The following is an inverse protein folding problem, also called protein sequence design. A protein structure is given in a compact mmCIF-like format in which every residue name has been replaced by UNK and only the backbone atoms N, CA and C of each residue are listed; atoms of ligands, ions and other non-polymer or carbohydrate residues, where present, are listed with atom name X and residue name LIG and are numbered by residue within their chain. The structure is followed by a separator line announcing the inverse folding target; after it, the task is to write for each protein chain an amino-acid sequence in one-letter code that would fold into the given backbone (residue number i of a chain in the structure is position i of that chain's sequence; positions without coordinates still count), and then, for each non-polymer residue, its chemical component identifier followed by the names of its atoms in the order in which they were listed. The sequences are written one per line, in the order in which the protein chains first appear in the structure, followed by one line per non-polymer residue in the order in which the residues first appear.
data_IF_980893556896
#
_entry.id   IF_980893556896
#
_cell.length_a   1.000
_cell.length_b   1.000
_cell.length_c   1.000
_cell.angle_alpha   90.00
_cell.angle_beta   90.00
_cell.angle_gamma   90.00
#
_symmetry.space_group_name_H-M   'P 1'
#
loop_
_entity.id
_entity.type
_entity.pdbx_description
1 polymer ?
#
# COMPACT_ATOMS: atom_id res chain seq x y z
N UNK A 1 -18.23 -2.95 -9.38
CA UNK A 1 -16.85 -3.72 -9.98
C UNK A 1 -16.84 -5.14 -9.85
N UNK A 2 -18.32 -5.79 -11.25
CA UNK A 2 -18.53 -6.98 -11.13
C UNK A 2 -17.82 -7.46 -12.75
N UNK A 3 -17.52 -6.67 -13.67
CA UNK A 3 -16.89 -7.25 -15.03
C UNK A 3 -15.61 -8.10 -15.32
N UNK A 4 -14.98 -8.69 -13.98
CA UNK A 4 -13.60 -9.84 -14.19
C UNK A 4 -14.67 -10.77 -13.82
N UNK A 5 -15.38 -11.16 -13.11
CA UNK A 5 -15.97 -12.19 -12.13
C UNK A 5 -16.56 -13.41 -13.41
N UNK A 6 -16.61 -13.01 -14.45
CA UNK A 6 -17.44 -13.94 -15.67
C UNK A 6 -17.67 -14.27 -16.61
N UNK A 7 -16.09 -14.65 -16.84
CA UNK A 7 -15.37 -15.23 -18.14
C UNK A 7 -14.30 -16.51 -18.04
N UNK A 8 -14.51 -17.83 -18.87
CA UNK A 8 -13.72 -18.17 -18.91
C UNK A 8 -12.24 -18.14 -18.73
N UNK A 9 -11.59 -16.85 -19.00
CA UNK A 9 -10.43 -16.27 -18.56
C UNK A 9 -10.01 -15.41 -17.48
N UNK A 10 -11.01 -15.40 -16.68
CA UNK A 10 -10.59 -15.49 -14.97
C UNK A 10 -9.23 -15.67 -14.57
N UNK A 11 -8.52 -14.84 -13.77
CA UNK A 11 -7.52 -15.26 -13.40
C UNK A 11 -8.00 -16.58 -11.90
N UNK A 12 -7.83 -17.29 -11.94
CA UNK A 12 -8.53 -18.33 -11.15
C UNK A 12 -7.91 -18.03 -9.34
N UNK A 13 -6.80 -16.84 -9.22
CA UNK A 13 -6.47 -16.09 -8.04
C UNK A 13 -7.39 -15.16 -7.70
N UNK A 14 -8.46 -14.67 -8.67
CA UNK A 14 -9.05 -12.95 -8.77
C UNK A 14 -9.44 -13.31 -6.87
N UNK A 15 -10.36 -13.86 -6.27
CA UNK A 15 -10.97 -14.04 -4.79
C UNK A 15 -9.75 -14.35 -3.86
N UNK A 16 -9.09 -14.68 -4.15
CA UNK A 16 -7.60 -14.64 -3.09
C UNK A 16 -7.52 -12.88 -3.16
N UNK A 17 -6.67 -12.70 -4.41
CA UNK A 17 -6.35 -11.15 -4.04
C UNK A 17 -7.45 -10.33 -3.73
N UNK A 18 -8.66 -10.58 -4.04
CA UNK A 18 -9.48 -9.40 -3.30
C UNK A 18 -9.29 -9.69 -1.79
N UNK A 19 -9.54 -10.62 -1.59
CA UNK A 19 -9.37 -10.84 -0.01
C UNK A 19 -8.11 -10.74 0.81
N UNK A 20 -6.84 -10.93 -0.01
CA UNK A 20 -5.78 -10.54 0.63
C UNK A 20 -5.53 -9.73 0.83
N UNK A 21 -5.55 -8.41 -0.77
CA UNK A 21 -5.86 -6.77 -0.89
C UNK A 21 -6.44 -6.52 0.90
N UNK A 22 -7.93 -7.22 0.58
CA UNK A 22 -8.63 -6.42 1.75
C UNK A 22 -7.78 -6.73 3.35
N UNK A 23 -7.68 -8.34 3.61
CA UNK A 23 -6.86 -8.11 4.67
C UNK A 23 -5.60 -6.80 5.25
N UNK A 24 -4.80 -7.24 4.19
CA UNK A 24 -3.83 -6.42 4.31
C UNK A 24 -3.48 -5.04 3.78
N UNK A 25 -4.65 -4.27 3.42
CA UNK A 25 -5.41 -3.13 3.95
C UNK A 25 -5.63 -2.30 4.94
N UNK A 26 -6.58 -3.24 5.53
CA UNK A 26 -7.31 -3.61 7.10
C UNK A 26 -6.05 -3.72 8.12
N UNK A 27 -5.11 -5.18 7.94
CA UNK A 27 -3.89 -4.44 8.89
C UNK A 27 -2.87 -3.66 8.73
N UNK A 28 -2.77 -3.08 7.49
CA UNK A 28 -1.94 -1.92 7.25
C UNK A 28 -2.09 -0.70 7.78
N UNK A 29 -3.66 -0.34 7.33
CA UNK A 29 -4.61 0.40 8.36
C UNK A 29 -4.90 0.54 9.83
N UNK A 30 -4.71 -0.58 10.42
CA UNK A 30 -4.76 -0.78 11.69
C UNK A 30 -3.96 -0.52 12.46
N UNK A 31 -2.33 -0.71 11.62
CA UNK A 31 -1.07 -0.53 12.76
C UNK A 31 -0.45 0.84 12.19
N UNK A 32 -1.20 1.28 11.20
CA UNK A 32 -0.47 2.60 10.62
C UNK A 32 -1.08 4.00 10.35
N UNK A 33 -0.47 4.70 10.21
CA UNK A 33 -1.09 6.05 9.63
C UNK A 33 -0.23 6.34 8.63
N UNK A 34 -0.69 6.69 7.46
CA UNK A 34 -0.59 7.08 6.27
C UNK A 34 -0.46 8.58 5.84
N UNK A 35 0.23 9.43 5.89
CA UNK A 35 0.49 10.39 5.17
C UNK A 35 0.92 11.27 3.66
N UNK A 36 1.02 12.46 3.49
CA UNK A 36 1.64 12.90 2.67
C UNK A 36 2.94 13.20 2.91
N UNK A 37 3.69 12.66 1.82
CA UNK A 37 5.55 13.39 1.95
C UNK A 37 5.41 14.80 2.08
N UNK A 38 6.15 15.25 3.50
CA UNK A 38 6.48 17.22 2.92
C UNK A 38 7.49 17.24 3.14
N UNK A 39 7.90 18.10 1.94
CA UNK A 39 9.41 18.37 1.39
C UNK A 39 10.02 19.57 2.40
N UNK A 40 11.06 19.81 2.41
CA UNK A 40 12.05 21.10 3.37
C UNK A 40 11.14 22.16 3.84
N UNK A 41 10.38 22.72 2.90
CA UNK A 41 9.12 23.62 3.61
C UNK A 41 7.73 23.18 4.17
N UNK A 42 7.90 22.17 4.22
CA UNK A 42 6.63 21.68 5.23
C UNK A 42 5.40 21.43 4.32
N UNK A 43 5.74 21.83 2.97
CA UNK A 43 4.60 22.22 1.37
C UNK A 43 4.18 20.00 1.16
N UNK A 44 3.39 20.01 0.89
CA UNK A 44 2.49 18.35 0.76
C UNK A 44 3.36 18.04 -0.90
N UNK A 45 3.85 16.98 -0.73
CA UNK A 45 4.72 16.82 -2.20
C UNK A 45 3.40 16.16 -3.11
N UNK A 46 2.90 16.57 -3.64
CA UNK A 46 1.91 16.04 -4.77
C UNK A 46 2.59 14.35 -5.20
N UNK A 47 1.62 13.78 -5.93
CA UNK A 47 1.79 12.36 -5.82
C UNK A 47 1.37 12.47 -7.68
N UNK A 48 2.85 11.92 -7.95
CA UNK A 48 2.86 12.07 -9.91
C UNK A 48 2.21 10.91 -10.18
N UNK A 49 1.13 10.39 -10.75
CA UNK A 49 0.28 9.33 -11.15
C UNK A 49 0.73 8.65 -12.89
N UNK A 50 2.55 8.96 -12.78
CA UNK A 50 2.69 8.61 -14.35
C UNK A 50 3.37 7.20 -14.00
N UNK A 51 2.36 6.32 -14.85
CA UNK A 51 2.61 5.39 -15.32
C UNK A 51 4.54 4.74 -15.68
N UNK A 52 5.06 3.81 -14.96
CA UNK A 52 6.30 3.17 -15.81
C UNK A 52 5.70 3.12 -17.32
N UNK A 53 6.61 3.56 -18.26
CA UNK A 53 5.93 2.95 -19.70
C UNK A 53 6.46 2.02 -20.28
N UNK A 54 6.70 0.78 -19.02
CA UNK A 54 7.10 -0.38 -19.66
C UNK A 54 6.45 -1.79 -19.02
N UNK A 55 5.75 -2.36 -19.62
CA UNK A 55 5.12 -3.71 -19.84
C UNK A 55 4.43 -4.17 -18.37
N UNK A 56 3.78 -2.86 -17.56
CA UNK A 56 3.17 -3.22 -16.12
C UNK A 56 2.25 -1.98 -15.65
N UNK A 57 1.07 -2.25 -15.12
CA UNK A 57 0.52 -0.80 -14.62
C UNK A 57 1.16 -0.96 -13.18
N UNK A 58 2.24 -0.49 -13.32
CA UNK A 58 3.05 -0.47 -11.83
C UNK A 58 2.80 1.62 -11.63
N UNK A 59 2.87 2.38 -10.80
CA UNK A 59 3.16 3.84 -10.48
C UNK A 59 4.28 3.44 -10.29
N UNK A 60 5.08 5.10 -10.63
CA UNK A 60 6.13 5.47 -10.05
C UNK A 60 6.56 5.71 -8.66
N UNK A 61 7.72 5.42 -8.32
CA UNK A 61 7.99 5.47 -6.85
C UNK A 61 7.31 6.72 -6.53
N UNK A 62 6.66 6.85 -5.24
CA UNK A 62 6.36 8.24 -4.94
C UNK A 62 7.15 8.16 -3.58
N UNK A 63 7.35 9.36 -2.84
CA UNK A 63 7.43 9.82 -1.26
C UNK A 63 6.27 9.61 -0.49
N UNK A 64 5.97 8.95 0.54
CA UNK A 64 4.94 8.87 1.42
C UNK A 64 5.33 8.84 2.84
N UNK A 65 4.74 8.92 4.19
CA UNK A 65 5.34 9.31 5.37
C UNK A 65 4.43 7.98 6.09
N UNK A 66 4.77 6.92 6.39
CA UNK A 66 3.65 5.43 7.29
C UNK A 66 4.48 5.86 8.77
N UNK A 67 3.64 6.10 9.92
CA UNK A 67 3.99 5.92 11.21
C UNK A 67 3.25 5.43 12.09
N UNK A 68 3.99 4.25 13.07
CA UNK A 68 3.23 3.49 13.61
C UNK A 68 1.73 3.96 14.65
N UNK A 69 0.78 3.42 14.87
CA UNK A 69 -0.10 3.96 15.48
C UNK A 69 -0.61 4.02 17.37
N UNK A 70 0.39 2.92 17.48
CA UNK A 70 0.77 2.66 18.96
C UNK A 70 2.32 2.28 19.47
N UNK A 71 2.33 2.50 20.30
CA UNK A 71 3.61 2.57 20.80
C UNK A 71 4.36 0.93 20.99
N UNK A 72 2.96 -0.13 21.03
CA UNK A 72 2.87 -1.56 20.88
C UNK A 72 3.23 -2.29 19.49
N UNK A 73 2.92 -1.19 18.45
CA UNK A 73 3.37 -1.35 16.85
C UNK A 73 5.21 -1.26 16.79
N UNK A 74 5.16 0.17 17.57
CA UNK A 74 6.58 0.41 17.06
C UNK A 74 7.82 -0.23 17.89
N UNK A 75 7.03 -1.04 18.95
CA UNK A 75 8.13 -1.81 19.75
C UNK A 75 8.17 -3.34 19.28
N UNK A 76 6.86 -3.72 18.70
CA UNK A 76 7.23 -5.20 17.62
C UNK A 76 8.30 -4.78 16.20
N UNK A 77 8.20 -3.63 15.74
CA UNK A 77 8.36 -3.36 14.53
C UNK A 77 10.59 -3.11 14.80
N UNK A 78 11.12 -2.67 16.47
CA UNK A 78 12.12 -2.14 16.90
C UNK A 78 12.32 -3.87 17.10
N UNK A 79 12.07 -4.93 17.30
CA UNK A 79 12.16 -6.43 17.73
C UNK A 79 12.26 -7.19 16.99
N UNK A 80 11.48 -6.53 15.86
CA UNK A 80 12.27 -7.44 14.49
C UNK A 80 12.97 -7.40 13.58
N UNK A 81 13.65 -5.74 13.71
CA UNK A 81 15.21 -5.26 13.19
C UNK A 81 16.25 -5.53 13.84
N UNK A 82 16.25 -6.44 15.07
CA UNK A 82 17.08 -6.68 15.94
C UNK A 82 17.22 -8.23 15.78
N UNK A 83 16.58 -8.89 15.18
CA UNK A 83 16.52 -10.10 14.37
C UNK A 83 17.05 -10.53 13.12
#
# INVERSE_FOLDING_TARGET
NILTKYSSRVCPGCLLAENMLWLESACLLAAFTFSHSKDQNEKIIDICYAATSMAGFCPANFHCSITPRSNNVEWIIQEMELL
#
